data_IF_657316154862
#
_entry.id   IF_657316154862
#
_cell.length_a   1.000
_cell.length_b   1.000
_cell.length_c   1.000
_cell.angle_alpha   90.00
_cell.angle_beta   90.00
_cell.angle_gamma   90.00
#
_symmetry.space_group_name_H-M   'P 1'
#
loop_
_entity.id
_entity.type
_entity.pdbx_description
1 polymer ?
#
# COMPACT_ATOMS: atom_id res chain seq x y z
N UNK A 1 0.37 -10.59 -20.86
CA UNK A 1 2.13 -9.88 -20.10
C UNK A 1 1.16 -8.86 -19.60
N UNK A 2 1.25 -8.10 -18.30
CA UNK A 2 1.07 -6.98 -17.78
C UNK A 2 1.69 -5.69 -18.35
N UNK A 3 0.83 -4.53 -18.81
CA UNK A 3 1.46 -3.40 -19.13
C UNK A 3 1.72 -2.35 -17.85
N UNK A 4 2.96 -1.67 -18.07
CA UNK A 4 3.17 -0.70 -16.81
C UNK A 4 1.83 -0.06 -16.72
N UNK A 5 0.62 0.40 -17.56
CA UNK A 5 -0.24 1.25 -17.26
C UNK A 5 -1.53 0.56 -16.64
N UNK A 6 -1.23 -1.03 -15.89
CA UNK A 6 -1.81 -1.97 -15.13
C UNK A 6 -1.63 -1.58 -13.79
N UNK A 7 -0.46 -1.52 -13.59
CA UNK A 7 0.18 -1.79 -12.36
C UNK A 7 0.24 0.23 -11.17
N UNK A 8 0.45 -0.24 -9.89
CA UNK A 8 0.63 0.00 -8.99
C UNK A 8 1.90 0.04 -8.16
N UNK A 9 2.36 0.91 -7.08
CA UNK A 9 3.35 0.71 -5.98
C UNK A 9 2.15 1.28 -5.27
N UNK A 10 2.59 -0.01 -3.58
CA UNK A 10 1.70 -0.02 -2.81
C UNK A 10 2.64 0.53 -1.63
N UNK A 11 2.64 1.70 -0.88
CA UNK A 11 4.22 1.33 0.68
C UNK A 11 3.18 1.43 1.27
N UNK A 12 3.29 0.54 2.39
CA UNK A 12 2.08 -0.26 3.27
C UNK A 12 3.04 -0.02 4.75
N UNK A 13 2.57 0.95 5.43
CA UNK A 13 3.92 1.22 7.03
C UNK A 13 5.09 1.26 6.79
N UNK A 14 5.23 2.11 6.32
CA UNK A 14 7.21 2.50 6.18
C UNK A 14 7.15 3.85 7.49
N UNK A 15 6.83 3.78 8.17
CA UNK A 15 6.53 4.63 9.65
C UNK A 15 8.03 4.25 10.15
N UNK A 16 7.60 5.78 10.55
CA UNK A 16 9.35 6.21 11.04
C UNK A 16 9.76 5.14 12.99
N UNK A 17 9.07 5.09 13.36
CA UNK A 17 8.84 3.84 14.54
C UNK A 17 9.14 2.58 15.01
N UNK A 18 8.13 2.02 13.20
CA UNK A 18 8.57 0.49 12.65
C UNK A 18 9.88 0.36 12.70
N UNK A 19 10.31 1.37 11.64
CA UNK A 19 11.99 1.28 10.70
C UNK A 19 12.91 0.71 12.31
N UNK A 20 12.65 0.70 13.41
CA UNK A 20 13.55 0.43 14.78
C UNK A 20 13.51 -1.15 14.99
N UNK A 21 12.08 -1.86 14.09
CA UNK A 21 11.95 -3.27 14.43
C UNK A 21 12.59 -4.34 13.19
N UNK A 22 12.98 -3.09 12.18
CA UNK A 22 13.79 -4.02 11.03
C UNK A 22 15.47 -4.43 11.42
N UNK A 23 15.64 -5.71 11.40
CA UNK A 23 16.97 -5.92 12.21
C UNK A 23 17.98 -7.08 10.98
N UNK A 24 17.08 -7.36 9.50
CA UNK A 24 18.06 -8.16 8.38
C UNK A 24 18.82 -7.08 7.44
N UNK A 25 18.81 -5.85 8.19
CA UNK A 25 19.53 -4.19 7.25
C UNK A 25 19.80 -3.33 7.79
N UNK A 26 20.50 -2.52 7.40
CA UNK A 26 20.94 -1.61 7.81
C UNK A 26 19.91 -0.13 7.97
N UNK A 27 19.56 0.29 8.67
CA UNK A 27 18.11 1.36 8.70
C UNK A 27 18.59 1.99 7.22
N UNK A 28 20.22 2.88 6.76
CA UNK A 28 19.94 4.03 6.00
C UNK A 28 19.96 3.02 4.71
N UNK A 29 20.46 1.83 4.90
CA UNK A 29 20.13 1.16 3.22
C UNK A 29 18.59 0.94 3.36
N UNK A 30 17.87 0.63 4.42
CA UNK A 30 16.40 0.42 4.09
C UNK A 30 15.93 1.42 3.97
N UNK A 31 16.40 2.84 4.33
CA UNK A 31 15.72 3.80 3.94
C UNK A 31 15.56 4.04 2.22
N UNK A 32 17.22 4.08 2.02
CA UNK A 32 17.86 4.05 0.17
C UNK A 32 16.80 3.27 -0.27
N UNK A 33 16.70 1.73 -0.31
CA UNK A 33 15.59 1.39 -1.04
C UNK A 33 14.21 1.53 -1.03
N UNK A 34 13.73 1.88 -0.23
CA UNK A 34 12.11 2.68 -0.42
C UNK A 34 11.84 3.87 -1.04
N UNK A 35 13.54 4.71 -0.92
CA UNK A 35 13.14 5.94 -1.66
C UNK A 35 13.41 5.28 -3.12
N UNK A 36 14.81 4.71 -3.71
CA UNK A 36 14.33 4.10 -4.73
C UNK A 36 13.47 3.40 -5.50
N UNK A 37 12.68 2.63 -4.83
CA UNK A 37 11.29 2.15 -5.32
C UNK A 37 10.58 3.45 -5.90
N UNK A 38 10.29 4.41 -4.83
CA UNK A 38 9.91 5.60 -4.97
C UNK A 38 10.05 6.40 -6.65
N UNK A 39 11.39 6.67 -6.20
CA UNK A 39 11.97 6.98 -7.70
C UNK A 39 12.12 6.27 -9.39
N UNK A 40 11.69 5.04 -8.49
CA UNK A 40 11.45 3.98 -9.92
C UNK A 40 9.79 4.21 -10.43
N UNK A 41 9.14 3.88 -9.18
CA UNK A 41 7.56 4.20 -9.77
C UNK A 41 7.63 5.96 -10.17
N UNK A 42 8.17 6.51 -9.67
CA UNK A 42 8.11 8.02 -10.37
C UNK A 42 8.50 8.16 -11.72
N UNK A 43 9.57 7.17 -12.26
CA UNK A 43 9.92 7.53 -13.79
C UNK A 43 8.96 6.57 -14.57
N UNK A 44 8.16 5.70 -14.20
CA UNK A 44 7.45 5.02 -14.90
C UNK A 44 5.90 5.41 -14.42
N UNK A 45 5.72 6.79 -13.98
CA UNK A 45 4.27 7.29 -13.80
C UNK A 45 3.38 6.48 -13.22
N UNK A 46 4.10 5.47 -12.53
CA UNK A 46 3.33 4.27 -11.48
C UNK A 46 2.59 4.83 -10.58
N UNK A 47 1.30 4.62 -10.63
CA UNK A 47 0.25 5.21 -9.42
C UNK A 47 0.57 4.82 -8.29
N UNK A 48 0.54 5.36 -7.02
CA UNK A 48 0.52 5.69 -6.00
C UNK A 48 -0.25 5.30 -4.95
N UNK A 49 -0.05 4.64 -4.18
CA UNK A 49 -0.94 4.34 -2.72
C UNK A 49 0.13 4.05 -1.62
N UNK A 50 -0.77 5.12 -0.35
CA UNK A 50 0.79 4.99 0.61
C UNK A 50 -0.40 4.66 1.57
N UNK A 51 -0.30 4.20 2.76
CA UNK A 51 -0.99 3.70 4.26
C UNK A 51 -0.09 3.76 4.98
N UNK A 52 -0.74 4.18 6.31
CA UNK A 52 -0.30 3.87 8.00
C UNK A 52 -1.18 2.81 8.47
N UNK A 53 -0.41 2.30 10.04
CA UNK A 53 -0.98 1.45 10.83
C UNK A 53 -0.45 2.38 12.48
N UNK A 54 -1.51 3.33 13.10
CA UNK A 54 -1.80 3.60 14.49
C UNK A 54 -0.71 5.02 14.27
N UNK A 55 -0.55 5.79 13.23
CA UNK A 55 0.03 6.87 12.68
C UNK A 55 0.49 7.70 14.21
N UNK A 56 -0.74 7.72 14.84
CA UNK A 56 -0.69 8.81 15.89
C UNK A 56 -0.47 8.34 17.75
N UNK A 57 0.24 6.74 17.12
CA UNK A 57 0.80 6.00 18.18
C UNK A 57 2.52 5.60 17.88
N UNK A 58 2.95 4.40 18.94
CA UNK A 58 4.50 4.51 18.69
C UNK A 58 4.93 4.37 17.22
N UNK A 59 4.58 3.42 16.53
CA UNK A 59 4.41 3.79 15.38
C UNK A 59 4.66 4.68 14.29
N UNK A 60 4.50 5.87 15.09
CA UNK A 60 4.83 7.30 14.32
C UNK A 60 4.43 7.69 13.08
N UNK A 61 4.65 9.09 12.07
CA UNK A 61 3.89 9.10 10.70
C UNK A 61 4.64 8.31 9.74
N UNK A 62 4.70 8.22 8.71
CA UNK A 62 5.46 7.15 7.21
C UNK A 62 6.24 8.48 6.95
N UNK A 63 7.56 8.07 6.79
CA UNK A 63 8.84 8.74 6.37
C UNK A 63 8.69 9.77 5.87
N UNK A 64 9.10 10.67 6.31
CA UNK A 64 8.68 12.14 5.47
C UNK A 64 8.96 12.23 4.30
N UNK A 65 10.49 11.90 3.77
CA UNK A 65 10.92 11.87 2.47
C UNK A 65 10.11 11.03 1.46
N UNK A 66 9.00 10.55 1.89
CA UNK A 66 8.15 9.39 0.80
C UNK A 66 7.39 10.31 0.70
N UNK A 67 6.84 10.94 1.74
CA UNK A 67 5.45 11.62 1.91
C UNK A 67 5.54 12.99 0.76
N UNK A 68 6.84 13.34 1.30
CA UNK A 68 7.17 14.61 -0.02
C UNK A 68 7.54 14.39 -1.23
N UNK A 69 7.91 13.21 -1.41
CA UNK A 69 8.10 12.76 -2.90
C UNK A 69 6.66 12.83 -3.59
N UNK A 70 5.46 12.23 -2.88
CA UNK A 70 4.16 11.96 -3.59
C UNK A 70 3.18 13.10 -2.69
N UNK A 71 2.96 14.24 -2.56
CA UNK A 71 2.77 15.10 -1.61
C UNK A 71 1.04 14.73 -2.28
N UNK A 72 0.25 14.14 -3.38
CA UNK A 72 -0.58 13.97 -4.04
C UNK A 72 -1.29 12.28 -4.05
N UNK A 73 -0.35 11.49 -3.60
CA UNK A 73 -0.81 10.61 -4.10
C UNK A 73 -1.71 9.87 -2.50
N UNK A 74 -2.85 9.19 -2.83
CA UNK A 74 -4.23 8.47 -2.22
C UNK A 74 -3.16 8.03 -0.42
N UNK A 75 -3.65 8.20 0.81
CA UNK A 75 -3.21 8.14 1.89
C UNK A 75 -4.16 7.89 2.52
N UNK A 76 -4.11 6.81 3.09
CA UNK A 76 -5.06 6.23 4.66
C UNK A 76 -4.31 5.91 5.47
N UNK A 77 -4.37 6.76 6.57
CA UNK A 77 -3.71 6.53 7.94
C UNK A 77 -5.02 5.51 8.72
N UNK A 78 -4.50 4.18 8.61
CA UNK A 78 -5.69 2.73 9.06
C UNK A 78 -5.47 2.98 10.57
N UNK A 79 -6.50 3.26 12.07
CA UNK A 79 -6.22 3.68 13.01
C UNK A 79 -5.95 2.14 13.67
N UNK A 80 -6.02 1.26 13.00
CA UNK A 80 -5.90 -0.64 14.00
C UNK A 80 -5.43 -1.76 13.14
N UNK A 81 -5.99 -1.54 11.82
CA UNK A 81 -5.82 -2.55 11.28
C UNK A 81 -5.04 -2.88 10.08
N UNK A 82 -3.93 -4.28 11.13
CA UNK A 82 -2.63 -4.72 10.79
C UNK A 82 -2.88 -4.90 9.32
N UNK A 83 -3.49 -5.65 8.63
CA UNK A 83 -3.95 -5.94 7.26
C UNK A 83 -4.31 -4.70 6.78
N UNK A 84 -3.95 -3.98 5.51
CA UNK A 84 -4.26 -2.94 5.10
C UNK A 84 -5.43 -3.31 4.52
N UNK A 85 -5.97 -4.35 3.89
CA UNK A 85 -7.07 -4.95 3.35
C UNK A 85 -8.51 -4.82 3.81
N UNK A 86 -8.16 -4.72 5.30
CA UNK A 86 -9.55 -4.91 6.04
C UNK A 86 -9.71 -3.73 6.02
N UNK A 87 -9.05 -2.43 5.77
CA UNK A 87 -9.51 -1.13 6.18
C UNK A 87 -10.38 -0.52 4.52
N UNK A 88 -11.68 -0.41 4.41
CA UNK A 88 -12.40 -0.33 3.35
C UNK A 88 -11.78 1.55 2.44
N UNK A 89 -11.53 2.40 3.31
CA UNK A 89 -10.65 3.23 2.35
C UNK A 89 -9.60 3.24 2.25
N UNK A 90 -8.80 2.06 2.18
CA UNK A 90 -7.89 1.62 1.79
C UNK A 90 -7.92 1.09 0.29
N UNK A 91 -8.62 -0.05 0.51
CA UNK A 91 -9.70 -0.31 -0.53
C UNK A 91 -10.48 0.27 -1.76
N UNK A 92 -10.80 1.54 -0.95
CA UNK A 92 -11.12 2.52 -1.52
C UNK A 92 -10.39 4.11 -2.12
N UNK A 93 -9.51 3.88 -2.15
CA UNK A 93 -8.02 4.72 -2.29
C UNK A 93 -7.74 3.92 -3.57
N UNK A 94 -7.13 2.58 -3.56
CA UNK A 94 -6.49 2.24 -4.48
C UNK A 94 -7.75 1.98 -6.16
N UNK A 95 -9.16 2.12 -6.04
CA UNK A 95 -9.94 2.38 -6.91
C UNK A 95 -10.54 3.56 -6.87
N UNK A 96 -9.39 4.68 -6.43
CA UNK A 96 -9.89 6.34 -7.03
C UNK A 96 -8.80 6.51 -8.34
N UNK A 97 -7.92 5.41 -8.63
CA UNK A 97 -7.40 5.59 -9.85
C UNK A 97 -8.18 4.89 -10.90
N UNK A 98 -8.66 5.68 -12.10
CA UNK A 98 -9.77 4.87 -13.09
C UNK A 98 -9.39 3.49 -13.72
N UNK A 99 -8.20 3.32 -13.82
CA UNK A 99 -7.46 2.37 -14.47
C UNK A 99 -7.82 0.99 -14.23
N UNK A 100 -8.75 0.88 -12.83
CA UNK A 100 -8.50 -0.99 -12.07
C UNK A 100 -10.37 -0.99 -12.11
N UNK A 101 -10.77 -1.11 -13.23
CA UNK A 101 -12.42 -2.01 -13.52
C UNK A 101 -12.67 -3.55 -13.05
N UNK A 102 -11.10 -3.98 -12.68
CA UNK A 102 -10.88 -5.42 -11.64
C UNK A 102 -9.01 -4.78 -11.15
N UNK A 103 -8.83 -5.13 -10.03
CA UNK A 103 -8.05 -5.22 -9.02
C UNK A 103 -6.55 -4.68 -9.88
N UNK A 104 -5.58 -4.17 -9.03
CA UNK A 104 -4.36 -3.39 -9.59
C UNK A 104 -3.59 -4.93 -10.03
N UNK A 105 -3.18 -4.95 -11.40
CA UNK A 105 -2.02 -6.11 -11.11
C UNK A 105 -0.77 -5.51 -10.48
N UNK A 106 -0.72 -6.10 -9.30
CA UNK A 106 0.28 -5.21 -8.22
C UNK A 106 1.70 -5.93 -8.87
N UNK A 107 2.61 -4.49 -8.98
CA UNK A 107 3.55 -4.72 -9.28
C UNK A 107 4.70 -4.66 -8.10
N UNK A 108 4.48 -3.65 -6.84
CA UNK A 108 4.82 -3.87 -5.81
C UNK A 108 4.70 -3.76 -4.26
N UNK A 109 4.53 -4.40 -3.57
CA UNK A 109 3.73 -4.47 -2.04
C UNK A 109 4.92 -4.09 -0.96
N UNK A 110 5.56 -2.94 -0.46
CA UNK A 110 6.30 -3.29 0.59
C UNK A 110 5.61 -3.16 1.64
N UNK A 111 5.78 -3.74 2.55
CA UNK A 111 5.22 -3.84 4.13
C UNK A 111 5.81 -4.31 5.10
N UNK A 112 6.04 -4.31 6.45
CA UNK A 112 6.95 -4.06 7.67
C UNK A 112 6.30 -5.22 8.46
N UNK A 113 5.12 -5.17 8.83
CA UNK A 113 4.34 -6.68 8.89
C UNK A 113 3.63 -7.58 8.46
N UNK A 114 4.24 -8.26 8.76
CA UNK A 114 4.04 -9.97 8.27
C UNK A 114 3.72 -10.27 6.89
N UNK A 115 3.73 -11.62 6.53
CA UNK A 115 3.99 -12.29 4.65
C UNK A 115 3.08 -11.82 4.06
N UNK A 116 3.55 -11.45 2.92
CA UNK A 116 2.66 -11.11 1.62
C UNK A 116 2.18 -12.22 1.14
N UNK A 117 1.15 -12.77 1.29
CA UNK A 117 0.22 -13.25 0.68
C UNK A 117 -0.06 -12.69 -0.59
N UNK A 118 0.70 -13.53 -1.72
CA UNK A 118 0.43 -12.54 -3.02
C UNK A 118 -0.87 -12.44 -3.45
N UNK A 119 -0.92 -11.47 -3.89
CA UNK A 119 -2.49 -10.71 -4.13
C UNK A 119 -3.04 -11.87 -5.23
N UNK A 120 -2.25 -12.64 -6.01
CA UNK A 120 -2.58 -13.24 -7.76
C UNK A 120 -2.66 -14.74 -6.65
N UNK A 121 -2.85 -14.88 -5.48
CA UNK A 121 -2.95 -16.44 -5.09
C UNK A 121 -4.13 -16.52 -4.02
N UNK A 122 -4.65 -14.93 -4.10
CA UNK A 122 -5.85 -14.93 -2.97
C UNK A 122 -6.93 -14.96 -3.90
N UNK A 123 -8.50 -15.85 -4.16
CA UNK A 123 -9.69 -15.68 -4.90
C UNK A 123 -10.18 -14.50 -4.36
N UNK A 124 -10.82 -13.17 -4.94
CA UNK A 124 -12.24 -12.61 -4.35
C UNK A 124 -12.91 -13.10 -2.74
N UNK A 125 -12.86 -13.75 -2.84
CA UNK A 125 -13.72 -14.88 -1.76
C UNK A 125 -12.62 -14.90 -0.64
N UNK A 126 -11.42 -14.66 -0.48
CA UNK A 126 -10.26 -14.80 0.53
C UNK A 126 -9.78 -13.53 1.03
N UNK A 127 -10.07 -12.82 0.17
CA UNK A 127 -9.52 -11.35 0.49
C UNK A 127 -10.55 -10.53 1.88
N UNK A 128 -11.43 -11.44 1.58
CA UNK A 128 -12.61 -11.06 2.59
C UNK A 128 -12.21 -12.01 3.74
N UNK A 129 -11.91 -12.08 4.48
CA UNK A 129 -12.12 -12.92 6.01
C UNK A 129 -12.24 -11.91 6.74
N UNK A 130 -14.02 -11.76 6.95
CA UNK A 130 -14.18 -11.40 8.08
C UNK A 130 -15.62 -10.64 7.64
N UNK A 131 -16.02 -10.00 6.42
CA UNK A 131 -17.36 -9.61 6.24
C UNK A 131 -17.83 -10.43 4.48
N UNK A 132 -19.04 -10.72 4.81
CA UNK A 132 -19.96 -10.82 2.86
C UNK A 132 -20.04 -9.00 3.04
N UNK A 133 -19.18 -8.42 1.96
CA UNK A 133 -19.42 -7.75 0.96
C UNK A 133 -20.15 -7.98 -0.18
N UNK A 134 -21.08 -8.05 -0.18
CA UNK A 134 -21.82 -8.14 -1.78
C UNK A 134 -21.57 -6.90 -2.25
N UNK A 135 -21.07 -7.03 -3.64
CA UNK A 135 -20.90 -6.02 -4.10
C UNK A 135 -21.80 -5.27 -4.60
N UNK A 136 -22.16 -4.02 -4.38
CA UNK A 136 -22.90 -3.21 -4.20
C UNK A 136 -23.29 -2.92 -5.45
N UNK A 137 -24.14 -3.62 -6.18
CA UNK A 137 -24.42 -2.88 -7.95
C UNK A 137 -24.73 -1.93 -7.93
N UNK A 138 -23.94 -0.74 -8.24
CA UNK A 138 -24.08 0.51 -8.26
C UNK A 138 -24.90 0.25 -9.76
N UNK A 139 -26.47 0.39 -9.56
CA UNK A 139 -27.02 0.35 -11.17
C UNK A 139 -27.02 1.74 -12.05
N UNK A 140 -26.85 1.79 -12.98
CA UNK A 140 -27.25 2.13 -14.73
C UNK A 140 -26.10 3.69 -14.17
#
# INVERSE_FOLDING_TARGET
MPRLHDAAVLFIDHQVGLFNLVQDTSLDSFKYTILAVGDTAKFFDLKIVMTTSREDGPNGSIMPKLKAKFPNAPYVARPGQINAWDDPDFFKAMYAYPLFPELPRLLAMMSLWLPTLPAHSMKPSEMTHGRDWKLVEYNS
#
